data_IF_370489938077
#
_entry.id   IF_370489938077
#
_cell.length_a   1.000
_cell.length_b   1.000
_cell.length_c   1.000
_cell.angle_alpha   90.00
_cell.angle_beta   90.00
_cell.angle_gamma   90.00
#
_symmetry.space_group_name_H-M   'P 1'
#
loop_
_entity.id
_entity.type
_entity.pdbx_description
1 polymer ?
#
# COMPACT_ATOMS: atom_id res chain seq x y z
N UNK A 1 -19.89 15.64 -18.33
CA UNK A 1 -20.15 14.54 -18.70
C UNK A 1 -21.59 14.05 -18.27
N UNK A 2 -22.26 12.78 -18.83
CA UNK A 2 -23.32 12.38 -18.54
C UNK A 2 -22.74 11.11 -18.05
N UNK A 3 -23.68 10.67 -16.84
CA UNK A 3 -23.51 9.27 -16.08
C UNK A 3 -25.10 8.53 -16.01
N UNK A 4 -24.64 7.08 -16.16
CA UNK A 4 -26.08 6.32 -16.37
C UNK A 4 -25.34 4.58 -15.80
N UNK A 5 -26.81 4.15 -15.71
CA UNK A 5 -26.68 2.43 -15.88
C UNK A 5 -26.79 2.58 -14.07
N UNK A 6 -27.17 3.03 -13.51
CA UNK A 6 -27.83 2.93 -12.07
C UNK A 6 -29.23 2.02 -12.38
N UNK A 7 -29.81 0.85 -12.15
CA UNK A 7 -30.79 -0.51 -12.45
C UNK A 7 -32.01 0.60 -11.49
N UNK A 8 -31.56 1.64 -10.36
CA UNK A 8 -32.52 1.88 -9.66
C UNK A 8 -32.74 3.98 -9.80
N UNK A 9 -32.24 4.45 -11.02
CA UNK A 9 -32.28 5.32 -11.08
C UNK A 9 -32.39 6.95 -10.10
N UNK A 10 -31.51 6.04 -9.32
CA UNK A 10 -31.34 6.67 -8.03
C UNK A 10 -29.74 7.75 -7.93
N UNK A 11 -29.20 7.55 -8.73
CA UNK A 11 -27.50 8.08 -8.90
C UNK A 11 -26.35 7.37 -7.66
N UNK A 12 -27.25 6.34 -6.68
CA UNK A 12 -26.60 5.58 -5.71
C UNK A 12 -27.26 4.21 -5.49
N UNK A 13 -28.07 3.56 -6.48
CA UNK A 13 -27.77 2.73 -7.14
C UNK A 13 -26.79 1.00 -7.37
N UNK A 14 -26.84 0.03 -7.61
CA UNK A 14 -25.88 -0.56 -7.85
C UNK A 14 -26.65 -2.06 -8.51
N UNK A 15 -25.81 -2.57 -9.21
CA UNK A 15 -26.17 -3.87 -9.57
C UNK A 15 -26.06 -5.39 -8.54
N UNK A 16 -26.08 -5.05 -7.06
CA UNK A 16 -25.47 -6.00 -6.13
C UNK A 16 -24.60 -6.43 -6.20
N UNK A 17 -23.33 -6.36 -6.61
CA UNK A 17 -21.90 -6.48 -6.78
C UNK A 17 -20.88 -5.64 -7.30
N UNK A 18 -20.00 -5.26 -6.39
CA UNK A 18 -18.71 -4.55 -7.35
C UNK A 18 -17.49 -5.43 -7.23
N UNK A 19 -16.87 -4.71 -8.82
CA UNK A 19 -16.25 -5.93 -9.28
C UNK A 19 -14.39 -4.62 -9.48
N UNK A 20 -13.45 -4.74 -9.63
CA UNK A 20 -12.01 -3.99 -9.25
C UNK A 20 -12.07 -3.39 -10.45
N UNK A 21 -11.11 -2.31 -10.59
CA UNK A 21 -10.63 -1.38 -11.14
C UNK A 21 -9.46 -2.50 -12.26
N UNK A 22 -9.59 -2.27 -13.45
CA UNK A 22 -9.03 -2.47 -14.65
C UNK A 22 -8.22 -1.29 -15.23
N UNK A 23 -7.28 -0.55 -14.68
CA UNK A 23 -6.25 0.71 -14.91
C UNK A 23 -5.53 0.25 -16.11
N UNK A 24 -5.32 0.51 -17.11
CA UNK A 24 -4.63 1.20 -18.43
C UNK A 24 -3.37 2.08 -18.20
N UNK A 25 -2.46 2.25 -17.98
CA UNK A 25 -2.13 3.91 -17.64
C UNK A 25 -1.97 4.17 -19.55
N UNK A 26 -1.96 3.56 -20.65
CA UNK A 26 -2.21 4.60 -21.81
C UNK A 26 -3.32 4.85 -21.95
N UNK A 27 -4.68 4.24 -21.55
CA UNK A 27 -6.30 4.89 -21.83
C UNK A 27 -6.39 6.10 -21.12
N UNK A 28 -6.68 7.19 -21.55
CA UNK A 28 -6.75 8.71 -20.63
C UNK A 28 -7.98 9.20 -20.79
N UNK A 29 -8.53 10.31 -20.03
CA UNK A 29 -9.82 11.13 -20.07
C UNK A 29 -9.66 11.83 -21.04
N UNK A 30 -9.17 12.22 -22.24
CA UNK A 30 -8.40 13.35 -23.00
C UNK A 30 -8.87 14.18 -23.75
N UNK A 31 -10.75 14.14 -23.69
CA UNK A 31 -11.48 14.80 -24.27
C UNK A 31 -12.68 14.14 -24.41
N UNK A 32 -13.68 15.14 -25.16
CA UNK A 32 -15.11 14.66 -25.02
C UNK A 32 -15.10 12.45 -25.68
N UNK A 33 -16.29 12.46 -25.30
CA UNK A 33 -16.74 11.04 -25.68
C UNK A 33 -15.67 9.32 -25.26
N UNK A 34 -15.19 10.23 -24.13
CA UNK A 34 -14.77 8.85 -23.21
C UNK A 34 -15.63 7.95 -22.22
N UNK A 35 -15.82 6.93 -22.73
CA UNK A 35 -16.56 5.67 -21.62
C UNK A 35 -15.96 5.18 -21.10
N UNK A 36 -16.08 5.42 -19.73
CA UNK A 36 -15.37 5.21 -18.49
C UNK A 36 -16.28 4.68 -17.49
N UNK A 37 -15.62 3.70 -16.33
CA UNK A 37 -17.02 3.27 -14.56
C UNK A 37 -17.09 4.22 -14.04
N UNK A 38 -18.01 4.76 -13.52
CA UNK A 38 -18.18 5.57 -12.34
C UNK A 38 -18.22 4.37 -11.40
N UNK A 39 -17.24 4.94 -10.23
CA UNK A 39 -17.20 4.31 -9.02
C UNK A 39 -17.20 4.75 -7.37
N UNK A 40 -17.37 4.70 -6.41
CA UNK A 40 -17.43 5.50 -4.99
C UNK A 40 -15.99 5.00 -4.19
N UNK A 41 -14.84 5.07 -5.42
CA UNK A 41 -13.30 4.62 -4.50
C UNK A 41 -12.43 3.56 -5.48
N UNK A 42 -11.53 2.99 -5.12
CA UNK A 42 -10.97 1.81 -5.71
C UNK A 42 -11.62 0.72 -5.45
N UNK A 43 -11.81 -0.29 -6.51
CA UNK A 43 -12.36 -1.21 -6.52
C UNK A 43 -13.97 -1.73 -6.80
N UNK A 44 -14.94 -0.25 -6.84
CA UNK A 44 -16.10 -0.08 -6.41
C UNK A 44 -16.88 -0.07 -8.15
N UNK A 45 -16.25 -0.66 -9.30
CA UNK A 45 -17.08 -0.43 -10.31
C UNK A 45 -18.68 -1.32 -10.02
N UNK A 46 -19.56 -0.98 -10.71
CA UNK A 46 -20.59 -1.37 -10.55
C UNK A 46 -21.46 -1.76 -12.20
N UNK A 47 -22.70 -1.11 -12.30
CA UNK A 47 -22.91 -0.64 -13.83
C UNK A 47 -23.23 0.30 -13.64
N UNK A 48 -22.93 0.86 -13.39
CA UNK A 48 -22.93 3.06 -13.38
C UNK A 48 -21.16 3.01 -14.30
N UNK A 49 -21.57 3.45 -15.37
CA UNK A 49 -20.88 4.30 -16.24
C UNK A 49 -21.16 5.88 -16.54
N UNK A 50 -19.92 6.63 -17.10
CA UNK A 50 -19.94 7.51 -17.62
C UNK A 50 -19.21 8.24 -18.91
N UNK A 51 -19.79 9.00 -20.16
CA UNK A 51 -19.60 9.50 -21.92
C UNK A 51 -19.05 11.07 -21.11
N UNK A 52 -17.66 11.58 -21.35
CA UNK A 52 -17.22 12.30 -21.13
C UNK A 52 -17.42 13.33 -22.12
N UNK A 53 -18.10 14.93 -21.69
CA UNK A 53 -18.36 15.97 -22.81
C UNK A 53 -16.77 17.00 -22.68
N UNK A 54 -15.73 16.59 -21.96
CA UNK A 54 -14.81 17.52 -22.52
C UNK A 54 -13.29 16.31 -21.70
N UNK A 55 -12.48 16.70 -21.75
CA UNK A 55 -10.89 16.17 -21.04
C UNK A 55 -11.84 16.32 -19.28
N UNK A 56 -11.00 15.36 -19.01
CA UNK A 56 -10.96 15.20 -17.66
C UNK A 56 -10.24 14.51 -17.14
N UNK A 57 -8.80 14.79 -16.80
CA UNK A 57 -7.53 13.70 -16.42
C UNK A 57 -7.23 14.07 -15.43
N UNK A 58 -8.38 14.75 -14.28
CA UNK A 58 -7.95 14.21 -13.11
C UNK A 58 -8.65 13.14 -12.68
N UNK A 59 -9.41 11.62 -13.67
CA UNK A 59 -10.32 10.77 -13.20
C UNK A 59 -9.09 9.71 -13.52
N UNK A 60 -7.88 10.27 -14.43
CA UNK A 60 -6.85 9.49 -15.34
C UNK A 60 -6.23 8.44 -13.48
N UNK A 61 -6.25 7.06 -13.89
CA UNK A 61 -5.82 6.02 -13.08
C UNK A 61 -6.69 6.06 -11.69
N UNK A 62 -7.60 6.15 -11.98
CA UNK A 62 -8.86 5.90 -10.87
C UNK A 62 -10.31 5.27 -11.64
N UNK A 63 -10.42 5.90 -12.70
CA UNK A 63 -11.64 5.03 -13.42
C UNK A 63 -11.14 4.56 -15.00
N UNK A 64 -11.67 3.38 -14.72
CA UNK A 64 -11.77 2.37 -15.32
C UNK A 64 -11.86 2.88 -16.91
N UNK A 65 -11.03 3.22 -17.97
CA UNK A 65 -11.82 3.82 -19.20
C UNK A 65 -11.73 2.37 -20.49
N UNK A 66 -12.88 2.05 -20.49
CA UNK A 66 -12.96 0.96 -21.93
C UNK A 66 -14.16 0.97 -23.03
N UNK A 67 -13.49 2.18 -23.74
CA UNK A 67 -14.26 2.48 -24.97
C UNK A 67 -14.34 4.21 -25.16
N UNK A 68 -14.81 4.42 -26.33
CA UNK A 68 -15.04 6.05 -26.53
C UNK A 68 -15.78 5.67 -27.53
N UNK A 69 -16.87 7.03 -27.49
CA UNK A 69 -17.97 6.80 -28.59
C UNK A 69 -17.53 7.42 -30.44
N UNK A 70 -17.72 6.71 -31.45
CA UNK A 70 -17.23 6.37 -32.82
C UNK A 70 -18.00 7.48 -33.16
N UNK A 71 -19.39 7.29 -32.80
CA UNK A 71 -20.32 8.47 -33.56
C UNK A 71 -21.61 8.81 -32.96
N UNK A 72 -22.35 9.68 -33.12
CA UNK A 72 -22.98 10.63 -31.61
C UNK A 72 -22.84 11.09 -30.81
N UNK A 73 -22.10 11.75 -30.82
CA UNK A 73 -21.26 12.74 -30.00
C UNK A 73 -22.68 14.12 -29.60
N UNK A 74 -23.19 14.40 -30.39
CA UNK A 74 -24.07 15.65 -30.76
C UNK A 74 -25.15 15.27 -29.48
N UNK A 75 -25.81 13.77 -29.82
CA UNK A 75 -26.55 12.91 -29.13
C UNK A 75 -26.38 12.78 -27.08
N UNK A 76 -25.13 12.58 -26.90
CA UNK A 76 -24.50 12.28 -25.72
C UNK A 76 -24.41 13.56 -25.41
N UNK A 77 -23.68 15.54 -26.21
CA UNK A 77 -24.25 16.48 -25.13
C UNK A 77 -25.59 16.68 -25.37
N UNK A 78 -26.28 16.23 -25.87
CA UNK A 78 -27.80 16.64 -25.64
C UNK A 78 -28.59 15.76 -24.54
N UNK A 79 -28.23 14.72 -24.27
CA UNK A 79 -28.89 13.91 -23.03
C UNK A 79 -28.94 14.85 -21.56
N UNK A 80 -30.25 15.33 -21.18
CA UNK A 80 -30.24 15.44 -19.88
C UNK A 80 -30.30 15.09 -18.94
N UNK A 81 -30.24 15.59 -17.71
CA UNK A 81 -30.62 14.74 -16.47
C UNK A 81 -32.11 14.20 -16.37
N UNK A 82 -32.44 12.83 -15.66
CA UNK A 82 -33.65 11.93 -15.64
C UNK A 82 -33.56 11.40 -16.87
N UNK A 83 -33.06 11.33 -18.65
CA UNK A 83 -33.22 10.84 -19.46
C UNK A 83 -33.08 9.64 -19.27
N UNK A 84 -33.66 8.70 -19.98
CA UNK A 84 -34.14 7.38 -19.89
C UNK A 84 -33.59 6.77 -20.64
N UNK A 85 -32.31 5.56 -20.67
CA UNK A 85 -31.73 4.65 -21.46
C UNK A 85 -33.22 3.55 -21.67
N UNK A 86 -33.70 3.19 -22.85
CA UNK A 86 -34.86 2.79 -23.39
C UNK A 86 -34.13 1.34 -23.80
N UNK A 87 -32.99 1.23 -24.66
CA UNK A 87 -32.59 0.19 -25.01
C UNK A 87 -31.26 0.23 -25.08
N UNK A 88 -30.46 -0.67 -24.62
CA UNK A 88 -28.79 -0.91 -25.28
C UNK A 88 -28.87 -1.94 -25.69
N UNK A 89 -27.55 -2.11 -27.07
CA UNK A 89 -27.70 -3.21 -27.61
C UNK A 89 -25.69 -3.38 -27.62
N UNK A 90 -25.52 -4.27 -27.53
CA UNK A 90 -23.77 -5.23 -27.86
C UNK A 90 -24.12 -5.60 -29.35
N UNK A 91 -23.31 -4.86 -29.80
CA UNK A 91 -22.50 -5.57 -31.70
C UNK A 91 -21.58 -6.29 -31.48
N UNK A 92 -21.45 -7.17 -31.79
CA UNK A 92 -20.09 -8.50 -31.65
C UNK A 92 -19.80 -8.06 -33.09
N UNK A 93 -18.47 -7.50 -33.23
CA UNK A 93 -17.68 -7.26 -34.63
C UNK A 93 -17.01 -8.00 -34.20
N UNK A 94 -16.05 -9.19 -35.43
CA UNK A 94 -15.13 -9.94 -35.96
C UNK A 94 -15.22 -11.60 -34.75
N UNK A 95 -14.49 -12.48 -35.59
CA UNK A 95 -14.61 -13.66 -34.72
C UNK A 95 -14.15 -13.74 -33.34
N UNK A 96 -13.31 -12.61 -32.81
CA UNK A 96 -12.72 -12.93 -31.64
C UNK A 96 -14.23 -12.60 -30.83
N UNK A 97 -14.41 -11.32 -30.88
CA UNK A 97 -15.99 -10.97 -30.49
C UNK A 97 -17.05 -11.68 -30.23
N UNK A 98 -17.14 -12.35 -31.74
CA UNK A 98 -18.57 -13.51 -31.24
C UNK A 98 -18.21 -14.64 -30.87
N UNK A 99 -16.82 -14.76 -30.70
CA UNK A 99 -16.35 -16.50 -29.77
C UNK A 99 -15.93 -16.02 -28.57
N UNK A 100 -16.42 -14.63 -28.08
CA UNK A 100 -15.59 -14.20 -26.76
C UNK A 100 -16.46 -14.72 -25.47
N UNK A 101 -16.61 -15.29 -24.27
CA UNK A 101 -17.48 -15.45 -23.44
C UNK A 101 -17.06 -14.24 -22.54
N UNK A 102 -18.18 -13.38 -22.22
CA UNK A 102 -17.88 -11.94 -21.18
C UNK A 102 -18.55 -12.85 -19.63
N UNK A 103 -18.89 -13.70 -19.40
CA UNK A 103 -19.20 -14.66 -18.20
C UNK A 103 -17.71 -14.89 -17.74
N UNK A 104 -17.69 -15.67 -18.40
CA UNK A 104 -16.17 -16.70 -18.49
C UNK A 104 -15.07 -15.82 -18.40
N UNK A 105 -15.18 -15.06 -18.79
CA UNK A 105 -13.83 -14.07 -18.75
C UNK A 105 -13.72 -13.22 -17.53
N UNK A 106 -15.13 -12.93 -17.20
CA UNK A 106 -15.45 -12.15 -15.58
C UNK A 106 -15.45 -12.97 -14.85
N UNK A 107 -15.96 -13.84 -14.38
CA UNK A 107 -15.71 -15.11 -13.58
C UNK A 107 -14.55 -15.57 -13.10
N UNK A 108 -13.07 -15.41 -13.95
CA UNK A 108 -11.75 -16.28 -14.03
C UNK A 108 -11.46 -14.87 -13.26
N UNK A 109 -11.26 -13.01 -13.46
CA UNK A 109 -10.94 -12.56 -12.49
C UNK A 109 -11.45 -12.22 -11.45
N UNK A 110 -12.72 -12.10 -11.19
CA UNK A 110 -13.38 -11.64 -10.08
C UNK A 110 -13.80 -12.79 -9.01
N UNK A 111 -13.67 -13.56 -9.13
CA UNK A 111 -13.74 -14.80 -8.69
C UNK A 111 -12.12 -15.40 -8.23
N UNK A 112 -11.00 -15.21 -8.50
CA UNK A 112 -10.35 -15.48 -8.13
C UNK A 112 -9.30 -14.26 -6.79
N UNK A 113 -10.04 -13.18 -7.45
CA UNK A 113 -9.25 -12.05 -5.90
C UNK A 113 -10.48 -12.26 -5.19
N UNK A 114 -11.55 -12.37 -5.20
CA UNK A 114 -12.90 -12.43 -4.05
C UNK A 114 -12.34 -13.68 -3.50
N UNK A 115 -11.63 -14.77 -3.95
CA UNK A 115 -11.37 -15.70 -3.02
C UNK A 115 -9.84 -15.17 -2.20
N UNK A 116 -8.87 -14.50 -2.92
CA UNK A 116 -7.87 -13.72 -2.17
C UNK A 116 -8.53 -12.90 -0.87
N UNK A 117 -9.21 -12.07 -1.58
CA UNK A 117 -10.24 -10.90 -0.32
C UNK A 117 -10.53 -11.77 1.08
N UNK A 118 -11.07 -12.85 0.30
CA UNK A 118 -12.01 -13.59 1.88
C UNK A 118 -10.74 -13.91 2.41
N UNK A 119 -9.81 -14.76 2.17
CA UNK A 119 -8.33 -15.06 2.60
C UNK A 119 -8.28 -14.09 3.50
N UNK A 120 -7.83 -12.94 3.25
CA UNK A 120 -6.83 -12.09 3.73
C UNK A 120 -7.95 -11.41 4.95
N UNK A 121 -9.30 -11.72 4.87
CA UNK A 121 -10.12 -11.03 5.86
C UNK A 121 -10.04 -12.03 6.65
N UNK A 122 -10.17 -13.45 6.32
CA UNK A 122 -10.09 -14.40 7.50
C UNK A 122 -8.67 -14.50 8.05
N UNK A 123 -7.91 -14.42 7.73
CA UNK A 123 -6.11 -14.21 8.18
C UNK A 123 -6.26 -13.05 9.32
N UNK A 124 -7.19 -11.90 8.55
CA UNK A 124 -7.52 -10.55 9.44
C UNK A 124 -8.11 -10.63 10.87
N UNK A 125 -9.27 -11.61 10.66
CA UNK A 125 -9.96 -12.03 11.67
C UNK A 125 -9.35 -12.62 13.12
N UNK A 126 -8.45 -13.57 12.31
CA UNK A 126 -8.00 -14.67 13.29
C UNK A 126 -6.45 -13.83 14.35
N UNK A 127 -5.90 -12.59 13.44
CA UNK A 127 -4.89 -12.09 13.82
C UNK A 127 -5.47 -11.32 14.96
N UNK A 128 -6.53 -10.23 14.66
CA UNK A 128 -7.14 -9.51 15.69
C UNK A 128 -7.80 -10.06 16.70
N UNK A 129 -8.26 -11.13 17.13
CA UNK A 129 -8.39 -11.73 17.57
C UNK A 129 -7.04 -12.91 18.96
N UNK A 130 -6.31 -12.69 18.35
CA UNK A 130 -4.90 -13.02 18.89
C UNK A 130 -4.05 -12.07 20.49
N UNK A 131 -4.08 -13.09 21.35
CA UNK A 131 -3.22 -11.99 22.31
C UNK A 131 -2.23 -11.06 22.07
N UNK A 132 -1.40 -10.56 22.23
CA UNK A 132 -0.25 -9.91 21.84
C UNK A 132 0.97 -10.72 22.34
N UNK A 133 1.15 -11.93 22.89
CA UNK A 133 2.16 -12.97 23.12
C UNK A 133 1.75 -13.91 22.00
N UNK A 134 0.34 -14.68 22.00
CA UNK A 134 0.23 -15.32 20.77
C UNK A 134 0.67 -15.42 19.37
N UNK A 135 0.32 -13.68 19.03
CA UNK A 135 0.61 -13.14 17.60
C UNK A 135 2.53 -13.50 17.70
N UNK A 136 2.96 -12.64 18.86
CA UNK A 136 4.64 -12.88 18.80
C UNK A 136 5.24 -13.87 18.30
N UNK A 137 4.57 -15.52 19.24
CA UNK A 137 4.81 -16.66 18.69
C UNK A 137 4.17 -16.87 17.86
N UNK A 138 3.53 -16.96 16.70
CA UNK A 138 2.94 -17.06 15.79
C UNK A 138 4.01 -16.38 14.63
N UNK A 139 4.24 -14.99 14.79
CA UNK A 139 5.15 -14.44 13.59
C UNK A 139 5.87 -14.77 13.56
N UNK A 140 6.31 -15.17 14.72
CA UNK A 140 8.23 -15.81 14.65
C UNK A 140 8.51 -17.28 14.24
N UNK A 141 7.32 -17.84 14.30
CA UNK A 141 6.74 -19.40 13.65
C UNK A 141 6.77 -19.26 12.27
N UNK A 142 6.32 -17.98 11.70
CA UNK A 142 5.84 -17.88 10.33
C UNK A 142 7.18 -17.61 9.63
N UNK A 143 7.64 -16.52 10.32
CA UNK A 143 9.13 -16.11 9.94
C UNK A 143 10.05 -17.12 9.51
N UNK A 144 10.26 -17.92 10.66
CA UNK A 144 11.40 -19.10 10.88
C UNK A 144 10.87 -20.13 9.41
N UNK A 145 10.43 -20.27 8.93
CA UNK A 145 9.92 -21.27 7.84
C UNK A 145 10.82 -20.68 6.63
N UNK A 146 10.85 -19.81 6.46
CA UNK A 146 11.46 -18.89 5.45
C UNK A 146 12.77 -18.43 5.68
N UNK A 147 13.27 -18.08 7.10
CA UNK A 147 14.95 -17.51 7.48
C UNK A 147 14.75 -18.36 8.84
N UNK A 148 15.27 -19.93 8.51
CA UNK A 148 15.72 -20.45 9.73
C UNK A 148 16.65 -19.60 11.07
N UNK A 149 17.17 -19.21 10.21
CA UNK A 149 18.46 -18.38 11.06
C UNK A 149 17.69 -16.78 12.17
N UNK A 150 16.61 -16.91 11.84
CA UNK A 150 15.84 -15.75 12.29
C UNK A 150 15.70 -15.91 14.14
N UNK A 151 16.21 -14.55 14.27
CA UNK A 151 15.89 -14.47 15.86
C UNK A 151 14.78 -13.74 15.94
N UNK A 152 14.40 -13.71 17.73
CA UNK A 152 13.36 -12.36 18.37
C UNK A 152 13.87 -12.06 19.66
N UNK A 153 13.35 -10.68 19.27
CA UNK A 153 13.53 -9.86 20.76
C UNK A 153 12.41 -10.33 21.90
N UNK A 154 12.66 -9.08 22.93
CA UNK A 154 11.56 -9.68 23.93
C UNK A 154 10.43 -8.65 23.49
N UNK A 155 10.63 -7.82 22.64
CA UNK A 155 9.50 -6.98 22.28
C UNK A 155 8.57 -7.29 20.84
N UNK A 156 8.80 -8.45 20.50
CA UNK A 156 8.59 -9.92 19.52
C UNK A 156 9.21 -8.96 18.05
N UNK A 157 10.06 -7.80 17.93
CA UNK A 157 10.92 -8.00 16.55
C UNK A 157 11.25 -9.27 16.52
N UNK A 158 11.35 -9.71 15.23
CA UNK A 158 11.94 -10.77 14.48
C UNK A 158 12.90 -10.08 13.46
N UNK A 159 14.29 -10.97 13.57
CA UNK A 159 15.46 -10.24 12.54
C UNK A 159 16.65 -11.02 12.16
N UNK A 160 16.80 -11.02 10.98
CA UNK A 160 18.42 -11.66 10.72
C UNK A 160 19.61 -10.42 10.35
N UNK A 161 20.60 -11.26 11.03
CA UNK A 161 21.90 -10.00 10.81
C UNK A 161 22.27 -10.33 9.54
N UNK A 162 22.35 -9.98 8.42
CA UNK A 162 23.20 -10.38 7.48
C UNK A 162 24.31 -10.01 7.47
N UNK A 163 25.26 -8.69 7.57
CA UNK A 163 26.05 -8.28 8.65
C UNK A 163 26.24 -7.24 10.11
N UNK A 164 27.14 -7.50 10.75
CA UNK A 164 27.33 -7.33 12.25
C UNK A 164 27.94 -5.81 11.98
N UNK A 165 28.32 -5.43 10.52
CA UNK A 165 29.25 -4.29 10.95
C UNK A 165 30.22 -4.73 11.70
N UNK A 166 31.16 -3.40 11.60
CA UNK A 166 32.46 -3.28 12.74
C UNK A 166 32.75 -1.89 12.92
N UNK A 167 31.88 -1.03 12.71
CA UNK A 167 32.04 0.51 12.81
C UNK A 167 31.08 1.45 14.64
N UNK A 168 30.85 2.06 14.39
CA UNK A 168 29.99 2.65 15.75
C UNK A 168 28.77 1.90 15.86
N UNK A 169 28.60 1.93 17.47
CA UNK A 169 27.26 1.38 17.91
C UNK A 169 26.52 2.14 17.59
N UNK A 170 24.98 1.94 17.20
CA UNK A 170 23.90 3.09 17.33
C UNK A 170 23.42 3.73 18.76
N UNK A 171 23.74 4.95 19.13
CA UNK A 171 23.40 5.03 20.60
C UNK A 171 22.47 6.50 20.67
N UNK A 172 21.36 6.84 21.43
CA UNK A 172 20.75 8.11 21.54
C UNK A 172 21.64 9.22 21.36
N UNK A 173 21.15 10.01 20.38
CA UNK A 173 21.36 11.24 20.09
C UNK A 173 22.44 11.09 18.67
N UNK A 174 22.94 9.78 18.58
CA UNK A 174 23.68 9.95 17.49
C UNK A 174 23.36 10.60 16.16
N UNK A 175 23.69 10.77 15.11
CA UNK A 175 23.37 10.84 13.86
C UNK A 175 23.77 9.50 13.03
N UNK A 176 22.71 9.40 12.31
CA UNK A 176 22.59 8.19 11.70
C UNK A 176 22.11 7.84 10.01
N UNK A 177 22.74 7.49 8.96
CA UNK A 177 22.58 7.15 7.89
C UNK A 177 22.69 5.88 7.48
N UNK A 178 21.47 5.75 6.53
CA UNK A 178 20.97 4.20 6.44
C UNK A 178 20.65 4.40 4.92
N UNK A 179 20.55 3.38 4.11
CA UNK A 179 19.54 2.66 2.85
C UNK A 179 18.93 2.08 3.98
N UNK A 180 16.96 2.14 3.18
CA UNK A 180 16.68 0.53 3.64
C UNK A 180 15.28 0.88 2.49
N UNK A 181 14.84 -0.67 2.23
CA UNK A 181 13.38 -0.88 1.71
C UNK A 181 12.07 -1.51 2.81
N UNK A 182 11.18 -1.25 2.49
CA UNK A 182 10.17 -1.28 3.81
C UNK A 182 9.18 -1.98 2.66
N UNK A 183 8.76 -3.25 2.46
CA UNK A 183 7.85 -4.32 2.55
C UNK A 183 7.11 -4.10 3.21
N UNK A 184 5.47 -3.84 2.51
CA UNK A 184 4.41 -4.98 3.79
C UNK A 184 4.55 -6.89 3.72
N UNK A 185 5.01 -7.57 4.56
CA UNK A 185 4.77 -8.64 5.10
C UNK A 185 4.23 -9.56 4.35
N UNK A 186 2.89 -9.48 3.79
CA UNK A 186 2.07 -10.12 3.28
C UNK A 186 1.95 -9.25 2.19
N UNK A 187 1.80 -10.16 0.78
CA UNK A 187 1.98 -9.35 -0.64
C UNK A 187 3.21 -8.82 -1.18
N UNK A 188 3.92 -8.55 0.13
CA UNK A 188 5.66 -7.69 -0.52
C UNK A 188 5.52 -6.76 -1.06
N UNK A 189 4.16 -5.99 -0.73
CA UNK A 189 4.38 -4.83 -1.51
C UNK A 189 4.80 -3.74 -0.86
N UNK A 190 5.88 -3.17 -1.45
CA UNK A 190 6.79 -1.78 -1.40
C UNK A 190 6.35 -0.92 -1.44
N UNK A 191 5.79 -0.28 0.24
CA UNK A 191 5.80 1.50 0.72
C UNK A 191 6.43 2.42 0.38
N UNK A 192 7.68 2.09 0.90
CA UNK A 192 8.94 2.91 0.64
C UNK A 192 10.49 2.38 0.73
N UNK A 193 11.33 3.28 0.23
CA UNK A 193 12.28 2.98 -0.17
C UNK A 193 13.49 3.97 -0.17
N UNK A 194 14.44 4.29 0.58
CA UNK A 194 15.64 5.57 0.44
C UNK A 194 16.58 5.23 -0.83
N UNK A 195 16.37 3.53 -0.98
CA UNK A 195 17.02 3.39 -3.01
C UNK A 195 16.23 4.15 -3.79
N UNK A 196 15.07 3.66 -3.96
CA UNK A 196 14.63 4.40 -4.98
C UNK A 196 14.78 6.27 -5.10
N UNK A 197 14.76 6.25 -3.98
CA UNK A 197 14.62 8.10 -3.53
C UNK A 197 16.07 8.41 -3.67
N UNK A 198 17.15 7.54 -4.16
CA UNK A 198 18.16 7.60 -4.57
C UNK A 198 19.31 8.62 -3.48
N UNK A 199 18.66 8.64 -2.22
CA UNK A 199 19.20 9.22 -1.30
C UNK A 199 19.17 8.86 -0.16
N UNK A 200 20.04 8.42 1.10
CA UNK A 200 20.26 7.44 2.49
C UNK A 200 19.42 8.40 3.44
N UNK A 201 18.26 7.55 4.21
CA UNK A 201 18.12 8.45 5.25
C UNK A 201 18.85 8.49 6.02
N UNK A 202 19.05 9.99 6.32
CA UNK A 202 19.33 10.71 7.64
C UNK A 202 18.55 11.16 8.53
N UNK A 203 18.94 10.98 9.92
CA UNK A 203 18.23 11.17 11.28
C UNK A 203 19.10 10.81 12.55
N UNK A 204 18.29 11.38 13.57
CA UNK A 204 19.07 11.61 14.43
C UNK A 204 18.59 10.78 15.70
N UNK A 205 18.97 9.74 15.51
CA UNK A 205 18.17 8.45 16.92
C UNK A 205 17.74 8.79 17.97
N UNK A 206 16.73 8.28 18.13
CA UNK A 206 15.61 8.99 19.41
C UNK A 206 15.04 10.28 19.85
N UNK A 207 15.77 11.32 18.81
CA UNK A 207 15.32 12.72 18.89
C UNK A 207 14.14 12.21 17.29
N UNK A 208 14.67 11.97 16.34
CA UNK A 208 13.49 12.02 15.30
C UNK A 208 12.55 10.89 15.14
N UNK A 209 11.46 10.47 15.63
CA UNK A 209 11.04 8.99 16.27
C UNK A 209 10.97 8.85 15.21
N UNK A 210 10.78 7.04 15.19
CA UNK A 210 10.84 6.03 13.74
C UNK A 210 10.01 4.78 14.92
N UNK A 211 9.20 4.17 13.70
CA UNK A 211 8.14 3.24 14.36
C UNK A 211 9.27 2.34 15.47
N UNK A 212 9.07 1.78 16.64
CA UNK A 212 9.46 1.67 17.51
C UNK A 212 10.34 0.38 16.77
N UNK A 213 9.61 -0.57 16.35
CA UNK A 213 10.54 -2.01 15.49
C UNK A 213 11.73 -1.42 14.75
N UNK A 214 11.86 -0.43 14.53
CA UNK A 214 12.59 -0.04 13.45
C UNK A 214 14.02 0.84 14.16
N UNK A 215 13.22 1.32 15.02
CA UNK A 215 14.26 2.19 15.83
C UNK A 215 15.15 1.22 17.15
N UNK A 216 14.88 0.09 17.33
CA UNK A 216 14.84 -1.20 17.91
C UNK A 216 15.95 -1.86 17.23
N UNK A 217 15.43 -2.26 15.98
CA UNK A 217 16.29 -3.23 14.86
C UNK A 217 17.66 -2.56 14.81
N UNK A 218 17.36 -1.27 14.52
CA UNK A 218 19.11 -0.53 13.95
C UNK A 218 20.21 -0.69 15.49
N UNK A 219 19.70 -1.05 16.24
CA UNK A 219 20.58 -0.97 17.41
C UNK A 219 21.17 -2.55 17.59
N UNK A 220 20.44 -3.40 16.49
CA UNK A 220 20.98 -4.72 16.73
C UNK A 220 22.37 -5.04 15.64
N UNK A 221 22.61 -4.33 15.05
CA UNK A 221 23.89 -3.81 13.80
C UNK A 221 24.97 -2.68 14.59
N UNK A 222 25.97 -2.99 14.07
CA UNK A 222 27.05 -1.58 14.10
C UNK A 222 27.00 -0.62 12.48
N UNK A 223 27.38 0.23 12.44
CA UNK A 223 28.22 0.65 11.15
C UNK A 223 28.75 -0.35 10.16
N UNK A 224 28.35 -0.13 8.67
CA UNK A 224 28.55 -0.92 7.74
C UNK A 224 28.12 -2.17 7.87
N UNK A 225 27.20 -2.08 8.67
CA UNK A 225 25.80 -3.36 9.14
C UNK A 225 24.71 -3.38 8.19
N UNK A 226 24.06 -4.55 7.89
CA UNK A 226 23.10 -4.92 7.25
C UNK A 226 22.20 -6.18 8.12
N UNK A 227 20.79 -5.76 7.89
CA UNK A 227 19.83 -6.48 8.83
C UNK A 227 18.73 -6.67 8.30
N UNK A 228 17.80 -7.85 8.18
CA UNK A 228 16.49 -7.85 7.71
C UNK A 228 15.55 -8.08 8.67
N UNK A 229 14.74 -6.75 9.19
CA UNK A 229 13.58 -6.75 10.40
C UNK A 229 12.63 -7.39 9.62
N UNK A 230 11.34 -8.20 10.95
CA UNK A 230 10.54 -8.38 10.41
C UNK A 230 9.46 -7.36 11.62
N UNK A 231 9.11 -6.26 11.56
CA UNK A 231 8.18 -5.84 12.56
C UNK A 231 6.69 -6.59 12.62
N UNK A 232 6.21 -6.31 13.70
CA UNK A 232 5.09 -6.72 14.13
C UNK A 232 4.53 -5.64 14.42
N UNK A 233 3.01 -5.67 13.64
CA UNK A 233 2.11 -4.17 13.36
C UNK A 233 2.15 -3.86 14.69
N UNK A 234 1.89 -3.94 15.95
CA UNK A 234 1.98 -2.96 17.07
C UNK A 234 3.70 -2.93 17.42
N UNK A 235 4.42 -3.12 16.57
CA UNK A 235 5.93 -2.82 16.86
C UNK A 235 5.94 -1.37 15.37
N UNK A 236 4.93 -1.20 14.55
CA UNK A 236 4.38 -0.24 13.67
C UNK A 236 3.58 0.65 13.90
N UNK A 237 2.51 0.63 12.75
CA UNK A 237 1.76 1.47 13.00
C UNK A 237 0.67 0.95 13.58
N UNK A 238 0.51 -0.23 14.30
CA UNK A 238 -0.45 -0.70 14.70
C UNK A 238 -2.07 -1.41 14.57
N UNK A 239 -3.29 -1.47 14.50
CA UNK A 239 -4.28 -1.81 14.31
C UNK A 239 -4.98 -1.21 13.65
N UNK A 240 -4.25 0.06 12.92
CA UNK A 240 -5.64 1.43 12.21
C UNK A 240 -4.41 1.07 11.22
N UNK A 241 -3.11 0.88 11.03
CA UNK A 241 -2.16 0.82 9.83
C UNK A 241 -1.48 2.27 9.52
N UNK A 242 -1.74 2.86 8.31
CA UNK A 242 -1.39 4.28 7.39
C UNK A 242 -2.48 4.61 6.95
N UNK A 243 -3.29 5.53 6.33
CA UNK A 243 -3.93 5.34 5.41
C UNK A 243 -3.75 6.03 4.47
N UNK A 244 -4.13 5.05 3.54
CA UNK A 244 -3.42 5.26 1.86
C UNK A 244 -2.24 4.34 1.78
N UNK A 245 -1.57 3.93 2.35
CA UNK A 245 -0.56 3.27 2.40
C UNK A 245 0.25 1.77 2.93
N UNK A 246 -0.37 1.76 4.04
CA UNK A 246 -0.12 0.62 5.42
C UNK A 246 -1.61 0.23 5.61
N UNK A 247 -2.09 -0.87 5.51
CA UNK A 247 -3.09 -1.38 6.08
C UNK A 247 -3.07 -1.90 7.47
N UNK A 248 -4.87 -2.21 8.04
CA UNK A 248 -4.35 -2.13 9.30
C UNK A 248 -3.98 -3.62 9.60
N UNK A 249 -3.06 -4.07 10.94
CA UNK A 249 -2.48 -5.21 10.99
C UNK A 249 -1.25 -5.30 10.84
N UNK A 250 -0.90 -4.66 9.78
CA UNK A 250 0.29 -5.11 8.91
C UNK A 250 1.52 -5.11 9.43
N UNK A 251 2.28 -6.13 9.45
CA UNK A 251 3.23 -6.46 9.70
C UNK A 251 4.35 -5.81 8.75
N UNK A 252 5.95 -5.31 8.75
CA UNK A 252 6.51 -4.86 7.97
C UNK A 252 8.12 -5.50 7.76
N UNK A 253 8.32 -5.32 6.69
CA UNK A 253 9.27 -5.97 6.12
C UNK A 253 10.80 -5.18 6.24
N UNK A 254 11.78 -4.46 7.05
CA UNK A 254 12.48 -4.12 6.55
C UNK A 254 14.23 -4.49 5.85
N UNK A 255 14.39 -4.67 4.97
CA UNK A 255 15.86 -4.64 4.68
C UNK A 255 16.35 -3.14 4.71
N UNK A 256 17.75 -2.96 5.77
CA UNK A 256 18.61 -1.94 6.41
C UNK A 256 19.84 -2.38 6.09
N UNK A 257 20.70 -1.23 5.60
CA UNK A 257 21.65 -1.30 5.11
C UNK A 257 22.17 -0.17 5.86
N UNK A 258 23.15 -0.27 7.02
CA UNK A 258 23.54 0.74 7.56
C UNK A 258 25.04 1.54 7.37
N UNK A 259 24.55 3.25 6.98
CA UNK A 259 26.11 3.12 6.17
C UNK A 259 27.02 3.85 7.43
N UNK A 260 26.23 4.83 8.29
CA UNK A 260 26.99 5.73 8.83
C UNK A 260 26.58 6.32 10.60
N UNK A 261 27.45 6.24 11.31
CA UNK A 261 26.97 6.49 12.78
C UNK A 261 28.18 7.69 13.39
N UNK A 262 27.59 8.75 13.51
CA UNK A 262 28.31 9.68 13.91
C UNK A 262 27.97 10.28 15.31
N UNK A 263 29.14 10.51 16.03
CA UNK A 263 28.80 10.71 17.83
C UNK A 263 29.17 12.24 17.39
N UNK A 264 27.99 13.05 17.81
CA UNK A 264 28.40 14.46 18.10
C UNK A 264 29.03 14.42 19.95
N UNK A 265 30.39 15.22 19.72
CA UNK A 265 30.99 15.60 20.77
C UNK A 265 30.87 16.87 21.22
N UNK A 266 29.16 17.13 21.46
CA UNK A 266 29.19 17.94 22.48
C UNK A 266 28.07 17.60 23.31
N UNK A 267 27.74 16.27 23.69
CA UNK A 267 27.59 15.39 25.41
C UNK A 267 28.84 15.49 26.21
N UNK A 268 29.89 16.76 26.38
CA UNK A 268 30.69 15.82 27.50
C UNK A 268 29.79 16.28 29.29
N UNK A 269 29.77 16.15 30.00
CA UNK A 269 29.32 16.47 31.27
C UNK A 269 29.97 17.93 31.45
N UNK A 270 29.33 18.86 31.59
CA UNK A 270 29.74 20.27 32.47
C UNK A 270 30.54 19.89 33.49
N UNK A 271 31.79 19.88 34.02
CA UNK A 271 32.36 19.74 35.13
C UNK A 271 31.98 20.38 35.71
N UNK A 272 31.83 19.76 37.30
CA UNK A 272 31.48 20.65 38.39
C UNK A 272 32.78 21.79 38.62
N UNK A 273 32.35 23.14 38.93
CA UNK A 273 33.30 23.76 38.94
C UNK A 273 33.17 23.73 40.90
N UNK A 274 34.52 23.19 41.31
CA UNK A 274 34.40 23.58 42.57
C UNK A 274 34.66 25.21 42.97
N UNK A 275 33.84 25.55 43.89
CA UNK A 275 33.87 26.42 44.35
C UNK A 275 35.72 26.85 45.30
N UNK A 276 35.90 28.19 44.71
CA UNK A 276 36.79 28.81 45.56
C UNK A 276 36.55 30.05 46.12
N UNK A 277 36.17 29.46 47.93
CA UNK A 277 36.39 30.51 48.92
C UNK A 277 37.53 31.85 48.81
N UNK A 278 37.05 32.98 48.66
CA UNK A 278 37.54 34.05 49.29
C UNK A 278 36.71 34.99 49.55
#
# INVERSE_FOLDING_TARGET
MIQGGDPQGTGAGDPGYKFYDEIDPTLKHVGPGILSMANSGPNTNGSQFFITHKETSWLDGKHTVFGHVVSGQEVVDAIAQNDTMRKVEIVRVGTKALKWDAQAAFDQVYLVKKAAEALEQAELAQISGMSQEDYKNFMFAEVKKNYPAAQQSTSGLVYVILDKGKGAEVKEGNKVSLHYTGTLRRGGKKFDSSIDRGAPLDFQYKVQRMIPGFEEGITLIKEGGKILLFIPYYNAYGKQGRQGSIPAYSDLVFEIELLQVTVDAQAAPHGEHDGHQH
#
